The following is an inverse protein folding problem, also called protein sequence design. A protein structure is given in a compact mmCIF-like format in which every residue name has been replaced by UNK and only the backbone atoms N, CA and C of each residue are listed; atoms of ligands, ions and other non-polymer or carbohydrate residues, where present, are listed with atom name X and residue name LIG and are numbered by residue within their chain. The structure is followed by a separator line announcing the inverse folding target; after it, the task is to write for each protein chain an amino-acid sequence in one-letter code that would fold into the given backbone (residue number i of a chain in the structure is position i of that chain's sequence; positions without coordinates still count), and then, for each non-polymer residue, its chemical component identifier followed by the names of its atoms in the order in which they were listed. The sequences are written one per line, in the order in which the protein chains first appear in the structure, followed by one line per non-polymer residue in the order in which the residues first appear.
data_IF_022131187199
#
_entry.id   IF_022131187199
#
_cell.length_a   1.000
_cell.length_b   1.000
_cell.length_c   1.000
_cell.angle_alpha   90.00
_cell.angle_beta   90.00
_cell.angle_gamma   90.00
#
_symmetry.space_group_name_H-M   'P 1'
#
loop_
_entity.id
_entity.type
_entity.pdbx_description
1 polymer ?
#
# COMPACT_ATOMS: atom_id res chain seq x y z
N UNK A 1 1.98 -3.41 -18.45
CA UNK A 1 2.56 -4.58 -17.96
C UNK A 1 4.50 -3.95 -17.72
N UNK A 2 5.58 -3.98 -18.39
CA UNK A 2 6.81 -3.59 -18.61
C UNK A 2 7.23 -2.58 -17.52
N UNK A 3 6.58 -1.36 -17.78
CA UNK A 3 6.40 -0.24 -16.65
C UNK A 3 6.21 -0.30 -15.26
N UNK A 4 5.49 -1.28 -15.10
CA UNK A 4 4.86 -1.84 -13.80
C UNK A 4 5.78 -2.11 -12.77
N UNK A 5 6.17 -3.50 -13.72
CA UNK A 5 7.15 -4.30 -13.31
C UNK A 5 8.64 -3.35 -12.97
N UNK A 6 9.18 -2.67 -14.02
CA UNK A 6 10.30 -1.58 -13.54
C UNK A 6 10.08 -0.65 -12.11
N UNK A 7 8.83 -0.05 -11.88
CA UNK A 7 8.47 0.68 -10.68
C UNK A 7 8.57 -0.41 -9.63
N UNK A 8 7.81 -1.08 -9.74
CA UNK A 8 7.84 -2.35 -8.73
C UNK A 8 9.66 -2.67 -8.04
N UNK A 9 10.57 -3.16 -9.24
CA UNK A 9 11.57 -3.69 -8.65
C UNK A 9 11.98 -2.22 -8.37
N UNK A 10 12.30 -1.31 -9.31
CA UNK A 10 13.09 -0.13 -8.48
C UNK A 10 12.88 0.74 -7.07
N UNK A 11 11.54 0.27 -6.97
CA UNK A 11 10.85 0.65 -5.73
C UNK A 11 11.14 -0.43 -4.46
N UNK A 12 10.72 -1.79 -4.55
CA UNK A 12 11.83 -2.92 -3.41
C UNK A 12 13.22 -2.47 -3.50
N UNK A 13 14.33 -2.36 -4.48
CA UNK A 13 15.59 -2.19 -4.12
C UNK A 13 15.76 -0.80 -3.61
N UNK A 14 14.96 0.69 -3.86
CA UNK A 14 14.59 1.43 -3.28
C UNK A 14 14.38 1.47 -1.52
N UNK A 15 13.48 0.17 -1.13
CA UNK A 15 12.83 0.15 0.30
C UNK A 15 14.30 -0.89 1.04
N UNK A 16 14.81 -1.40 -0.06
CA UNK A 16 15.98 -2.35 0.82
C UNK A 16 17.30 -1.59 0.92
N UNK A 17 17.38 -0.21 0.40
CA UNK A 17 18.26 0.81 0.36
C UNK A 17 18.24 1.50 1.43
N UNK A 18 17.31 2.17 1.55
CA UNK A 18 16.38 3.16 2.76
C UNK A 18 16.16 2.25 4.07
N UNK A 19 15.89 0.72 4.32
CA UNK A 19 15.05 0.15 5.20
C UNK A 19 16.23 -0.14 6.32
N UNK A 20 16.09 -0.49 7.38
CA UNK A 20 16.72 -0.58 9.11
C UNK A 20 18.32 -1.08 8.67
N UNK A 21 18.29 -2.56 7.93
CA UNK A 21 19.56 -2.50 7.74
C UNK A 21 20.33 -2.25 6.14
N UNK A 22 19.50 -1.40 5.61
CA UNK A 22 20.39 -1.08 3.80
C UNK A 22 21.49 0.59 4.42
N UNK A 23 21.82 0.43 3.31
CA UNK A 23 23.46 1.62 3.80
C UNK A 23 22.37 2.80 3.66
N UNK A 24 21.77 3.23 3.16
CA UNK A 24 21.35 4.56 3.33
C UNK A 24 19.83 4.60 4.48
N UNK A 25 19.79 3.56 5.26
CA UNK A 25 18.51 3.81 6.72
C UNK A 25 18.70 3.51 7.69
N UNK A 26 20.11 4.34 8.37
CA UNK A 26 20.08 5.08 9.27
C UNK A 26 19.28 5.57 10.33
N UNK A 27 18.29 6.03 9.56
CA UNK A 27 17.13 6.76 10.46
C UNK A 27 16.29 6.01 11.07
N UNK A 28 16.13 4.73 10.36
CA UNK A 28 15.24 3.38 11.00
C UNK A 28 16.78 2.47 11.16
N UNK A 29 17.33 3.35 12.42
CA UNK A 29 18.48 1.84 12.77
C UNK A 29 18.02 0.86 13.93
N UNK A 30 18.05 0.08 13.72
CA UNK A 30 17.47 -1.48 14.63
C UNK A 30 17.67 -0.72 16.12
N UNK A 31 16.46 -0.14 17.20
CA UNK A 31 17.34 -0.26 18.65
C UNK A 31 18.29 -1.43 19.46
N UNK A 32 19.46 -0.94 19.96
CA UNK A 32 20.30 -1.50 20.56
C UNK A 32 19.89 -3.39 21.16
N UNK A 33 18.18 -2.99 21.83
CA UNK A 33 17.77 -4.43 22.37
C UNK A 33 17.23 -5.14 21.67
N UNK A 34 17.18 -4.87 20.14
CA UNK A 34 16.39 -5.83 18.99
C UNK A 34 17.72 -7.34 19.13
N UNK A 35 16.39 -8.20 19.14
CA UNK A 35 16.90 -9.65 19.28
C UNK A 35 17.86 -9.83 18.13
N UNK A 36 19.09 -10.80 18.28
CA UNK A 36 19.71 -11.53 17.54
C UNK A 36 19.29 -12.36 16.84
N UNK A 37 18.76 -12.50 15.43
CA UNK A 37 18.08 -14.13 15.12
C UNK A 37 18.95 -14.97 14.32
N UNK A 38 19.18 -15.66 14.08
CA UNK A 38 20.14 -17.07 13.10
C UNK A 38 19.45 -17.71 13.24
N UNK A 39 20.05 -18.63 12.12
CA UNK A 39 19.58 -20.57 11.70
C UNK A 39 18.40 -20.19 10.68
N UNK A 40 17.57 -20.78 10.40
CA UNK A 40 15.95 -20.53 9.90
C UNK A 40 15.34 -19.38 10.11
N UNK A 41 15.51 -18.98 11.60
CA UNK A 41 14.62 -17.92 12.18
C UNK A 41 15.08 -16.50 11.41
N UNK A 42 16.23 -16.14 10.99
CA UNK A 42 16.89 -15.33 10.13
C UNK A 42 16.53 -15.28 8.87
N UNK A 43 16.29 -16.63 8.34
CA UNK A 43 16.01 -17.05 6.94
C UNK A 43 14.13 -16.28 6.54
N UNK A 44 13.89 -16.91 7.73
CA UNK A 44 12.51 -16.33 7.74
C UNK A 44 12.32 -14.69 7.41
N UNK A 45 13.13 -14.36 8.37
CA UNK A 45 13.06 -12.61 8.38
C UNK A 45 13.19 -11.92 7.09
N UNK A 46 14.21 -12.41 7.01
CA UNK A 46 14.73 -11.94 5.14
C UNK A 46 13.84 -12.18 4.51
N UNK A 47 13.06 -13.69 3.76
CA UNK A 47 12.37 -13.73 3.08
C UNK A 47 10.89 -12.81 3.18
N UNK A 48 10.92 -12.94 4.76
CA UNK A 48 9.42 -11.73 4.86
C UNK A 48 9.72 -9.81 4.73
N UNK A 49 11.02 -9.62 4.85
CA UNK A 49 11.52 -8.14 4.67
C UNK A 49 11.85 -8.20 3.05
N UNK A 50 11.71 -8.98 2.22
CA UNK A 50 11.73 -9.47 0.81
C UNK A 50 10.20 -8.81 0.40
N UNK A 51 9.31 -9.51 0.83
CA UNK A 51 7.75 -9.48 0.34
C UNK A 51 7.59 -8.21 0.58
N UNK A 52 7.58 -7.67 2.10
CA UNK A 52 7.49 -6.41 2.34
C UNK A 52 8.30 -5.02 1.31
N UNK A 53 9.35 -5.17 1.00
CA UNK A 53 9.91 -4.03 -0.17
C UNK A 53 9.35 -4.46 -1.60
N UNK A 54 9.01 -5.73 -2.17
CA UNK A 54 7.86 -5.97 -2.89
C UNK A 54 6.70 -5.28 -3.14
N UNK A 55 5.92 -5.53 -1.97
CA UNK A 55 4.61 -4.80 -1.64
C UNK A 55 4.92 -3.53 -1.49
N UNK A 56 6.43 -2.65 -1.20
CA UNK A 56 6.35 -1.71 -1.57
C UNK A 56 6.70 -0.94 -2.53
N UNK A 57 7.08 -1.69 -3.23
CA UNK A 57 7.46 -0.86 -4.90
C UNK A 57 6.18 -0.95 -5.59
N UNK A 58 5.64 -2.28 -4.99
CA UNK A 58 4.12 -2.78 -5.76
C UNK A 58 2.97 -1.27 -5.38
N UNK A 59 3.28 -0.72 -4.41
CA UNK A 59 2.59 0.54 -3.45
C UNK A 59 2.84 1.59 -5.03
N UNK A 60 4.04 1.87 -4.72
CA UNK A 60 5.25 2.98 -5.90
C UNK A 60 4.26 2.70 -7.28
N UNK A 61 4.57 1.26 -7.62
CA UNK A 61 4.34 1.19 -9.12
C UNK A 61 2.45 1.53 -8.97
N UNK A 62 1.20 1.19 -8.05
CA UNK A 62 -0.05 1.37 -8.09
C UNK A 62 -0.51 3.10 -7.74
N UNK A 63 0.85 3.57 -7.06
CA UNK A 63 0.67 5.24 -7.16
C UNK A 63 1.16 5.53 -8.43
N UNK A 64 1.93 5.56 -8.95
CA UNK A 64 2.74 6.32 -9.94
C UNK A 64 1.45 6.01 -11.29
N UNK A 65 0.92 4.99 -11.59
CA UNK A 65 1.25 3.99 -13.00
C UNK A 65 -0.62 3.55 -12.79
N UNK A 66 -1.21 3.18 -11.67
CA UNK A 66 -2.62 2.35 -11.16
C UNK A 66 -3.71 3.41 -11.93
N UNK A 67 -3.62 4.73 -11.54
CA UNK A 67 -5.05 5.85 -10.81
C UNK A 67 -5.67 5.60 -12.45
N UNK A 68 -5.32 5.43 -13.31
CA UNK A 68 -6.77 4.54 -14.74
C UNK A 68 -7.03 3.41 -14.55
N UNK A 69 -6.65 2.93 -13.85
CA UNK A 69 -7.28 1.34 -13.44
C UNK A 69 -8.65 1.44 -12.48
N UNK A 70 -8.77 2.37 -11.88
CA UNK A 70 -9.64 2.65 -10.93
C UNK A 70 -10.77 3.61 -11.39
N UNK A 71 -10.29 4.69 -11.71
CA UNK A 71 -11.29 5.06 -12.30
C UNK A 71 -11.88 4.57 -13.49
N UNK A 72 -11.36 3.82 -13.90
CA UNK A 72 -12.23 2.82 -15.06
C UNK A 72 -13.12 1.45 -14.46
N UNK A 73 -13.15 1.58 -13.06
CA UNK A 73 -13.77 0.88 -12.90
C UNK A 73 -14.90 0.88 -11.33
N UNK A 74 -14.83 2.11 -11.24
CA UNK A 74 -15.34 2.50 -10.00
C UNK A 74 -16.76 3.82 -10.48
N UNK A 75 -17.47 3.99 -9.79
CA UNK A 75 -18.84 5.06 -10.11
C UNK A 75 -18.39 6.58 -10.31
N UNK A 76 -17.57 6.83 -9.39
CA UNK A 76 -17.53 8.20 -9.13
C UNK A 76 -15.79 8.24 -9.23
N UNK A 77 -15.26 9.86 -9.50
CA UNK A 77 -13.80 10.30 -9.42
C UNK A 77 -13.46 10.14 -7.97
N UNK A 78 -14.60 10.00 -6.84
CA UNK A 78 -14.07 10.15 -5.48
C UNK A 78 -13.69 8.29 -5.08
N UNK A 79 -14.94 8.30 -5.36
CA UNK A 79 -14.52 6.59 -5.40
C UNK A 79 -13.09 5.81 -6.00
N UNK A 80 -12.62 6.07 -6.94
CA UNK A 80 -11.61 5.98 -8.27
C UNK A 80 -10.48 6.33 -7.16
N UNK A 81 -10.06 7.73 -6.42
CA UNK A 81 -9.24 8.17 -5.89
C UNK A 81 -9.32 7.34 -4.32
N UNK A 82 -10.40 7.11 -3.74
CA UNK A 82 -10.40 6.25 -2.46
C UNK A 82 -9.89 4.87 -2.45
N UNK A 83 -10.07 4.48 -3.85
CA UNK A 83 -9.80 2.85 -4.41
C UNK A 83 -8.30 2.86 -4.32
N UNK A 84 -8.00 4.12 -5.12
CA UNK A 84 -6.61 4.10 -5.50
C UNK A 84 -5.60 4.37 -4.60
N UNK A 85 -5.93 5.38 -3.54
CA UNK A 85 -5.05 5.32 -1.97
C UNK A 85 -4.97 4.15 -1.02
N UNK A 86 -6.41 4.25 -0.83
CA UNK A 86 -6.15 2.66 -0.03
C UNK A 86 -5.79 1.89 -0.45
N UNK A 87 -5.48 0.95 -1.97
CA UNK A 87 -4.64 0.16 -2.05
C UNK A 87 -2.78 0.51 -2.14
N UNK A 88 -2.75 1.69 -2.31
CA UNK A 88 -1.27 2.47 -2.35
C UNK A 88 -1.22 2.15 -0.74
N UNK A 89 -1.95 2.32 0.23
CA UNK A 89 -1.55 2.69 1.24
C UNK A 89 -1.34 0.79 1.96
N UNK A 90 -2.57 -0.09 1.61
CA UNK A 90 -2.31 -1.66 1.96
C UNK A 90 -1.23 -2.45 1.42
N UNK A 91 -0.59 -1.61 0.04
CA UNK A 91 1.05 -2.43 -0.11
C UNK A 91 2.37 -1.58 0.35
N UNK A 92 2.28 -0.03 0.34
CA UNK A 92 2.89 0.70 0.63
C UNK A 92 3.44 0.98 1.92
N UNK A 93 2.73 0.51 3.27
CA UNK A 93 2.67 0.36 4.53
C UNK A 93 3.31 -0.56 5.13
N UNK A 94 3.35 -1.63 4.72
CA UNK A 94 4.06 -2.67 5.73
C UNK A 94 5.71 -2.32 5.61
N UNK A 95 6.51 -1.83 4.66
CA UNK A 95 7.67 -1.52 4.93
C UNK A 95 7.95 -0.39 6.05
N UNK A 96 7.51 0.55 5.77
CA UNK A 96 7.89 1.73 7.24
C UNK A 96 7.02 0.95 8.96
N UNK A 97 6.14 0.58 8.36
CA UNK A 97 5.37 -0.42 9.75
C UNK A 97 6.70 -1.50 10.22
N UNK A 98 7.26 -2.83 9.61
CA UNK A 98 8.08 -3.18 9.72
C UNK A 98 10.20 -2.65 10.53
N UNK A 99 9.83 -1.07 9.58
CA UNK A 99 11.05 -0.74 9.65
C UNK A 99 10.70 0.06 11.45
N UNK A 100 10.05 0.65 11.92
CA UNK A 100 9.06 1.08 12.64
C UNK A 100 9.52 0.56 14.28
N UNK A 101 9.01 -1.01 13.82
CA UNK A 101 9.43 -2.36 15.09
C UNK A 101 10.83 -2.52 15.08
N UNK A 102 11.23 -2.31 13.91
CA UNK A 102 13.02 -2.32 14.64
C UNK A 102 13.71 -1.53 15.50
N UNK A 103 13.19 -0.41 14.68
CA UNK A 103 13.42 1.03 15.15
C UNK A 103 13.54 1.47 16.41
N UNK A 104 12.43 1.20 16.96
CA UNK A 104 11.88 1.17 18.54
C UNK A 104 12.09 0.23 19.08
N UNK A 105 12.15 -1.22 18.98
CA UNK A 105 12.18 -2.17 20.03
C UNK A 105 11.33 -2.25 20.90
N UNK A 106 11.95 -2.79 21.96
CA UNK A 106 11.06 -3.34 22.79
C UNK A 106 10.31 -2.73 23.66
N UNK A 107 9.42 -1.50 23.22
CA UNK A 107 9.01 -0.50 23.54
C UNK A 107 7.63 0.05 23.59
N UNK A 108 6.84 -0.84 24.52
CA UNK A 108 5.20 -1.11 24.21
C UNK A 108 4.45 0.33 23.91
N UNK A 109 4.93 1.42 24.84
CA UNK A 109 4.28 3.00 24.84
C UNK A 109 4.31 3.39 23.43
N UNK A 110 5.59 3.26 22.46
CA UNK A 110 5.93 3.77 21.52
C UNK A 110 5.03 3.30 20.65
N UNK A 111 5.36 1.90 20.79
CA UNK A 111 5.22 0.79 19.54
C UNK A 111 3.10 0.86 19.49
N UNK A 112 2.86 1.39 20.51
CA UNK A 112 1.03 1.60 20.74
C UNK A 112 0.50 2.89 19.49
N UNK A 113 1.08 3.52 19.35
CA UNK A 113 0.77 4.37 17.96
C UNK A 113 1.06 3.74 16.57
N UNK A 114 2.12 3.09 16.39
CA UNK A 114 2.71 2.35 14.97
C UNK A 114 1.28 1.57 14.92
N UNK A 115 0.94 0.52 15.94
CA UNK A 115 -0.44 -0.59 15.73
C UNK A 115 -1.62 0.45 15.21
N UNK A 116 -1.87 1.13 15.72
CA UNK A 116 -3.05 1.81 15.42
C UNK A 116 -3.28 2.40 14.13
N UNK A 117 -1.73 3.66 13.82
CA UNK A 117 -1.91 3.80 12.39
C UNK A 117 -1.18 2.79 11.37
N UNK A 118 -0.78 1.97 11.70
CA UNK A 118 -0.85 0.53 10.30
C UNK A 118 -2.02 -0.10 10.61
N UNK A 119 -1.65 -0.98 11.65
CA UNK A 119 -2.78 -1.84 11.77
C UNK A 119 -4.81 -1.34 11.17
N UNK A 120 -4.94 -0.18 12.21
CA UNK A 120 -6.24 0.68 12.13
C UNK A 120 -6.49 1.17 10.95
N UNK A 121 -5.09 1.21 10.42
CA UNK A 121 -5.08 2.52 8.75
C UNK A 121 -5.57 1.08 7.54
N UNK A 122 -4.46 0.28 7.90
CA UNK A 122 -5.01 -1.35 6.99
C UNK A 122 -6.54 -1.77 7.28
N UNK A 123 -6.76 -1.71 7.91
CA UNK A 123 -8.39 -1.61 8.42
C UNK A 123 -9.98 -1.03 7.45
N UNK A 124 -9.30 0.65 8.10
CA UNK A 124 -9.89 1.45 6.80
C UNK A 124 -9.66 1.38 5.78
N UNK A 125 -8.60 1.42 5.50
CA UNK A 125 -8.11 1.19 3.81
C UNK A 125 -8.83 0.19 3.17
N UNK A 126 -8.97 -1.30 3.61
CA UNK A 126 -9.71 -2.54 3.67
C UNK A 126 -10.92 -1.92 3.36
N UNK A 127 -12.00 -0.84 4.64
CA UNK A 127 -12.77 -0.77 4.09
C UNK A 127 -13.38 0.24 3.15
N UNK A 128 -12.63 0.99 3.15
CA UNK A 128 -12.41 2.25 2.30
C UNK A 128 -12.68 2.19 0.65
N UNK A 129 -11.91 0.76 0.52
CA UNK A 129 -11.61 0.17 -1.00
C UNK A 129 -12.86 -0.60 -1.20
N UNK A 130 -13.35 -1.25 -0.17
CA UNK A 130 -14.58 -2.03 -0.21
C UNK A 130 -15.61 -1.01 -0.86
N UNK A 131 -16.00 -0.07 -0.03
CA UNK A 131 -17.06 0.91 -0.26
C UNK A 131 -16.87 1.75 -1.56
N UNK A 132 -15.75 1.66 -2.07
CA UNK A 132 -15.31 2.65 -3.70
C UNK A 132 -15.64 1.94 -4.37
N UNK A 133 -15.33 0.43 -4.00
CA UNK A 133 -15.79 -0.54 -5.58
C UNK A 133 -17.10 -1.48 -5.81
N UNK A 134 -18.49 -0.89 -4.48
CA UNK A 134 -19.29 -1.35 -4.09
C UNK A 134 -20.45 -0.12 -5.31
N UNK A 135 -19.98 0.61 -5.42
CA UNK A 135 -20.77 1.93 -6.08
C UNK A 135 -21.01 1.39 -7.47
N UNK A 136 -22.33 1.57 -8.00
CA UNK A 136 -23.18 0.88 -9.43
C UNK A 136 -23.08 2.06 -9.90
N UNK A 137 -22.19 2.33 -11.28
CA UNK A 137 -22.41 3.10 -12.46
C UNK A 137 -23.92 3.29 -12.49
N UNK A 138 -24.31 4.28 -12.26
CA UNK A 138 -25.45 5.34 -13.07
C UNK A 138 -25.79 4.70 -14.02
N UNK A 139 -26.38 4.12 -14.92
CA UNK A 139 -26.04 4.45 -16.52
C UNK A 139 -26.51 5.82 -16.84
N UNK A 140 -25.93 6.00 -17.81
CA UNK A 140 -26.99 7.81 -18.35
C UNK A 140 -28.54 7.34 -18.37
N UNK A 141 -28.54 8.51 -18.12
CA UNK A 141 -30.44 8.46 -17.84
C UNK A 141 -30.84 8.39 -19.27
N UNK A 142 -31.46 7.76 -19.69
CA UNK A 142 -32.15 7.02 -20.95
C UNK A 142 -33.22 7.91 -21.24
N UNK A 143 -33.52 9.10 -20.23
CA UNK A 143 -34.51 10.27 -20.49
C UNK A 143 -34.85 11.37 -21.01
N UNK A 144 -33.93 11.02 -22.21
CA UNK A 144 -33.73 12.00 -23.29
C UNK A 144 -33.67 11.72 -24.73
N UNK A 145 -33.94 10.42 -25.08
CA UNK A 145 -34.50 9.37 -26.26
C UNK A 145 -36.09 10.39 -26.30
N UNK A 146 -36.56 11.91 -26.78
CA UNK A 146 -37.36 12.80 -27.11
C UNK A 146 -38.30 11.44 -28.56
N UNK A 147 -39.54 11.32 -28.45
CA UNK A 147 -39.95 10.28 -29.32
C UNK A 147 -40.41 11.56 -30.00
N UNK A 148 -39.48 11.59 -31.20
CA UNK A 148 -39.81 12.30 -32.65
C UNK A 148 -40.56 11.31 -33.53
N UNK A 149 -42.39 12.00 -33.26
CA UNK A 149 -43.34 11.43 -33.96
C UNK A 149 -42.87 12.44 -35.17
N UNK A 150 -43.21 11.92 -36.21
CA UNK A 150 -43.38 12.51 -37.64
C UNK A 150 -43.49 11.13 -38.62
N UNK A 151 -44.65 10.47 -38.43
CA UNK A 151 -45.51 10.63 -39.95
C UNK A 151 -44.86 9.93 -40.98
#
# INVERSE_FOLDING_TARGET
MRRFLAVTIAGAVLAALVGPRGPFGRFWAPAPEFPRVDGALRAGFVAENMLENLAFGAGLAVLLLGRRWFVARTATAGGATTAWLATVWLLASWMPHAALHQHIGMRPAALLPVEWIFHGGAIAAIGALLWALSGRRTAPDETTAEPSARR
#
